data_IF_879977923768
#
_entry.id   IF_879977923768
#
_cell.length_a   1.000
_cell.length_b   1.000
_cell.length_c   1.000
_cell.angle_alpha   90.00
_cell.angle_beta   90.00
_cell.angle_gamma   90.00
#
_symmetry.space_group_name_H-M   'P 1'
#
loop_
_entity.id
_entity.type
_entity.pdbx_description
1 polymer ?
#
# COMPACT_ATOMS: atom_id res chain seq x y z
N UNK A 1 60.41 -50.70 19.27
CA UNK A 1 59.45 -50.60 20.16
C UNK A 1 58.13 -50.15 20.41
N UNK A 2 57.33 -51.20 20.72
CA UNK A 2 55.61 -50.73 20.40
C UNK A 2 55.10 -49.12 20.81
N UNK A 3 54.30 -49.28 20.11
CA UNK A 3 53.00 -49.54 19.68
C UNK A 3 51.66 -48.19 20.29
N UNK A 4 50.72 -47.91 19.38
CA UNK A 4 49.55 -47.61 19.77
C UNK A 4 49.17 -46.34 18.45
N UNK A 5 48.31 -47.03 17.93
CA UNK A 5 47.17 -47.76 17.57
C UNK A 5 45.86 -46.68 18.06
N UNK A 6 45.66 -46.03 17.11
CA UNK A 6 43.97 -44.91 17.25
C UNK A 6 43.58 -44.89 15.71
N UNK A 7 43.08 -46.03 15.42
CA UNK A 7 42.09 -45.75 13.79
C UNK A 7 40.63 -44.94 14.66
N UNK A 8 39.80 -44.57 13.87
CA UNK A 8 38.69 -45.14 13.71
C UNK A 8 37.89 -44.08 11.93
N UNK A 9 38.46 -44.85 10.76
CA UNK A 9 36.95 -44.98 9.93
C UNK A 9 36.05 -43.82 10.08
N UNK A 10 35.43 -43.37 9.11
CA UNK A 10 34.29 -42.07 8.99
C UNK A 10 33.29 -43.26 8.11
N UNK A 11 32.31 -43.65 8.88
CA UNK A 11 31.75 -44.62 8.19
C UNK A 11 30.12 -43.82 7.51
N UNK A 12 30.29 -43.84 6.33
CA UNK A 12 28.94 -43.58 5.23
C UNK A 12 27.29 -43.53 5.51
N UNK A 13 27.05 -42.49 6.05
CA UNK A 13 25.64 -42.46 6.22
C UNK A 13 25.15 -41.18 6.01
N UNK A 14 24.61 -41.08 4.30
CA UNK A 14 23.52 -40.15 3.71
C UNK A 14 22.76 -40.03 4.22
N UNK A 15 22.12 -39.02 4.55
CA UNK A 15 20.61 -38.76 4.88
C UNK A 15 20.04 -37.36 4.01
N UNK A 16 19.87 -37.52 2.81
CA UNK A 16 19.13 -36.91 2.33
C UNK A 16 17.69 -36.65 2.84
N UNK A 17 17.65 -35.48 3.37
CA UNK A 17 15.95 -35.37 3.79
C UNK A 17 15.15 -34.13 2.51
N UNK A 18 14.27 -35.13 2.42
CA UNK A 18 13.63 -34.74 1.02
C UNK A 18 12.73 -33.47 0.92
N UNK A 19 13.06 -32.46 0.44
CA UNK A 19 12.12 -31.23 0.54
C UNK A 19 11.17 -31.58 -0.71
N UNK A 20 10.24 -32.17 -0.76
CA UNK A 20 9.16 -32.18 -1.97
C UNK A 20 8.06 -30.96 -1.82
N UNK A 21 8.48 -29.82 -2.29
CA UNK A 21 7.58 -28.90 -2.39
C UNK A 21 6.91 -28.70 -3.73
N UNK A 22 6.33 -29.92 -3.52
CA UNK A 22 4.95 -29.82 -4.97
C UNK A 22 3.79 -29.94 -4.59
N UNK A 23 3.54 -28.64 -4.73
CA UNK A 23 1.82 -27.40 -4.96
C UNK A 23 1.83 -26.41 -4.97
N UNK A 24 1.35 -25.40 -6.88
CA UNK A 24 0.86 -25.87 -7.68
C UNK A 24 0.80 -24.85 -8.55
N UNK A 25 0.79 -25.37 -9.71
CA UNK A 25 -0.30 -24.24 -10.70
C UNK A 25 0.48 -23.03 -10.93
N UNK A 26 1.08 -22.77 -12.35
CA UNK A 26 1.43 -22.14 -13.04
C UNK A 26 -0.01 -21.57 -13.89
N UNK A 27 -0.55 -20.70 -13.31
CA UNK A 27 -1.57 -19.97 -14.65
C UNK A 27 -1.43 -18.55 -14.52
N UNK A 28 -0.62 -18.58 -15.78
CA UNK A 28 -0.80 -17.26 -16.77
C UNK A 28 -1.72 -16.65 -16.52
N UNK A 29 -1.78 -15.23 -15.82
CA UNK A 29 -2.51 -13.73 -16.36
C UNK A 29 -2.20 -12.93 -15.74
N UNK A 30 -1.42 -12.36 -16.63
CA UNK A 30 -1.27 -10.82 -15.91
C UNK A 30 -2.31 -9.84 -15.95
N UNK A 31 -3.03 -9.57 -15.04
CA UNK A 31 -4.36 -8.45 -14.82
C UNK A 31 -3.38 -7.16 -15.46
N UNK A 32 -4.49 -6.94 -16.35
CA UNK A 32 -4.35 -5.40 -17.29
C UNK A 32 -4.95 -4.68 -15.26
N UNK A 33 -4.07 -4.20 -15.50
CA UNK A 33 -4.48 -2.52 -14.11
C UNK A 33 -5.76 -2.75 -14.21
N UNK A 34 -6.63 -3.31 -12.75
CA UNK A 34 -7.75 -3.02 -12.53
C UNK A 34 -7.31 -1.37 -11.51
N UNK A 35 -8.23 -0.11 -12.04
CA UNK A 35 -8.67 0.93 -11.32
C UNK A 35 -8.29 0.86 -10.38
N UNK A 36 -7.96 1.89 -9.50
CA UNK A 36 -7.41 2.19 -8.14
C UNK A 36 -8.92 2.29 -7.38
N UNK A 37 -9.38 1.04 -7.14
CA UNK A 37 -10.88 0.72 -6.59
C UNK A 37 -10.23 0.01 -4.99
N UNK A 38 -10.53 0.70 -4.17
CA UNK A 38 -9.87 -0.22 -2.61
C UNK A 38 -10.80 -1.40 -2.39
N UNK A 39 -10.38 -1.82 -2.52
CA UNK A 39 -10.93 -3.33 -1.81
C UNK A 39 -11.11 -3.16 -0.38
N UNK A 40 -10.59 -2.73 0.19
CA UNK A 40 -10.84 -2.39 1.70
C UNK A 40 -11.93 -1.67 2.36
N UNK A 41 -12.75 -2.36 3.13
CA UNK A 41 -13.95 -1.63 3.56
C UNK A 41 -13.63 -0.70 4.54
N UNK A 42 -12.83 -0.38 4.91
CA UNK A 42 -11.95 0.95 5.62
C UNK A 42 -11.79 2.18 4.89
N UNK A 43 -10.92 1.55 3.58
CA UNK A 43 -10.65 2.99 2.86
C UNK A 43 -11.36 3.39 1.90
N UNK A 44 -12.57 2.39 1.96
CA UNK A 44 -13.78 3.03 1.12
C UNK A 44 -14.45 3.78 1.75
N UNK A 45 -14.63 3.41 3.49
CA UNK A 45 -15.14 4.33 4.14
C UNK A 45 -14.37 5.96 3.94
N UNK A 46 -13.29 5.94 4.33
CA UNK A 46 -12.37 6.81 4.46
C UNK A 46 -12.94 7.94 2.93
N UNK A 47 -12.63 7.32 2.08
CA UNK A 47 -13.10 7.96 0.87
C UNK A 47 -14.61 8.78 0.60
N UNK A 48 -15.06 7.79 1.16
CA UNK A 48 -16.21 8.35 0.86
C UNK A 48 -16.90 9.79 2.11
N UNK A 49 -16.35 9.63 3.26
CA UNK A 49 -16.18 10.95 4.15
C UNK A 49 -15.38 12.14 3.31
N UNK A 50 -14.31 12.04 2.75
CA UNK A 50 -13.71 12.72 1.93
C UNK A 50 -14.30 13.02 0.76
N UNK A 51 -14.67 12.25 0.10
CA UNK A 51 -15.55 13.03 -1.39
C UNK A 51 -16.64 13.74 -0.79
N UNK A 52 -17.45 13.57 0.65
CA UNK A 52 -18.49 13.88 0.80
C UNK A 52 -18.22 15.05 1.32
N UNK A 53 -17.53 15.66 2.26
CA UNK A 53 -17.16 16.65 2.50
C UNK A 53 -16.38 17.63 1.49
N UNK A 54 -15.80 17.14 0.33
CA UNK A 54 -15.30 18.22 -0.86
C UNK A 54 -16.37 18.65 -1.53
N UNK A 55 -17.61 17.64 -1.89
CA UNK A 55 -18.80 17.61 -2.50
C UNK A 55 -19.68 19.25 -1.39
N UNK A 56 -19.56 18.72 -0.07
CA UNK A 56 -20.43 20.01 0.59
C UNK A 56 -19.51 21.25 -0.07
N UNK A 57 -18.04 21.48 0.33
CA UNK A 57 -17.70 22.37 -0.15
C UNK A 57 -16.95 22.99 -1.36
N UNK A 58 -18.37 22.09 -2.14
CA UNK A 58 -18.19 22.33 -4.22
C UNK A 58 -16.42 21.93 -4.65
N UNK A 59 -15.60 20.96 -4.40
CA UNK A 59 -14.16 21.55 -5.01
C UNK A 59 -14.72 20.29 -5.75
N UNK A 60 -14.03 20.63 -6.90
CA UNK A 60 -14.65 19.88 -8.29
C UNK A 60 -12.84 19.77 -8.74
N UNK A 61 -12.08 20.31 -8.41
CA UNK A 61 -10.49 19.90 -8.70
C UNK A 61 -10.48 18.46 -8.63
N UNK A 62 -10.59 17.81 -7.80
CA UNK A 62 -9.94 16.79 -7.89
C UNK A 62 -10.37 15.84 -9.10
N UNK A 63 -9.44 15.37 -9.57
CA UNK A 63 -8.63 14.24 -10.93
C UNK A 63 -8.56 12.75 -10.89
N UNK A 64 -7.86 12.45 -9.46
CA UNK A 64 -7.79 11.22 -9.26
C UNK A 64 -7.48 11.71 -7.54
N UNK A 65 -7.89 9.92 -7.10
CA UNK A 65 -7.93 9.66 -5.69
C UNK A 65 -7.31 7.81 -5.41
N UNK A 66 -6.63 7.87 -4.23
CA UNK A 66 -6.41 6.39 -3.59
C UNK A 66 -5.92 6.53 -2.33
N UNK A 67 -6.34 5.49 -1.29
CA UNK A 67 -6.21 5.66 0.20
C UNK A 67 -5.29 4.16 -0.01
N UNK A 68 -4.42 3.90 0.63
CA UNK A 68 -4.00 3.05 1.32
C UNK A 68 -3.71 2.78 3.09
N UNK A 69 -4.17 2.11 3.90
CA UNK A 69 -4.11 2.02 4.85
C UNK A 69 -2.83 1.38 5.07
N UNK A 70 -2.34 0.41 4.57
CA UNK A 70 -1.26 -0.57 4.77
C UNK A 70 0.33 0.84 4.38
N UNK A 71 0.04 1.74 3.26
CA UNK A 71 1.31 3.09 3.37
C UNK A 71 0.77 3.79 4.24
N UNK A 72 -0.38 4.42 5.25
CA UNK A 72 -0.71 4.81 5.99
C UNK A 72 -0.53 6.61 5.05
N UNK A 73 -1.74 6.50 3.69
CA UNK A 73 -1.80 7.63 2.85
C UNK A 73 -3.18 7.85 1.82
N UNK A 74 -2.90 9.19 1.56
CA UNK A 74 -4.36 9.70 0.91
C UNK A 74 -3.87 9.96 0.03
N UNK A 75 -3.79 9.65 -1.57
CA UNK A 75 -2.88 10.51 -2.18
C UNK A 75 -4.66 10.89 -3.57
N UNK A 76 -4.00 12.19 -3.73
CA UNK A 76 -4.94 12.96 -4.59
C UNK A 76 -4.16 13.75 -5.62
N UNK A 77 -4.60 13.39 -7.07
CA UNK A 77 -4.50 14.58 -8.07
C UNK A 77 -5.62 15.63 -8.22
N UNK A 78 -5.07 16.70 -8.53
CA UNK A 78 -5.60 17.82 -8.52
C UNK A 78 -5.54 18.45 -10.26
N UNK A 79 -6.14 18.84 -10.83
CA UNK A 79 -6.65 20.01 -12.04
C UNK A 79 -6.60 20.99 -11.77
N UNK A 80 -5.57 21.86 -11.75
CA UNK A 80 -5.72 23.73 -11.64
C UNK A 80 -4.71 24.43 -12.47
N UNK A 81 -4.56 25.73 -12.53
CA UNK A 81 -3.80 26.75 -13.08
C UNK A 81 -2.37 26.04 -12.40
N UNK A 82 -1.31 26.72 -12.88
CA UNK A 82 -0.17 26.87 -12.25
C UNK A 82 -0.27 27.91 -11.38
N UNK A 83 -0.89 29.29 -11.23
CA UNK A 83 -1.03 30.05 -10.30
C UNK A 83 -1.68 29.63 -8.92
N UNK A 84 -2.98 28.81 -9.26
CA UNK A 84 -3.75 28.31 -8.19
C UNK A 84 -3.09 27.01 -7.38
N UNK A 85 -2.21 26.51 -7.96
CA UNK A 85 -1.68 24.75 -7.24
C UNK A 85 -1.84 25.12 -6.09
N UNK A 86 -0.45 26.13 -5.31
CA UNK A 86 -0.32 25.80 -4.23
C UNK A 86 -1.52 26.44 -3.06
N UNK A 87 -2.36 27.54 -3.33
CA UNK A 87 -3.13 27.75 -2.91
C UNK A 87 -4.75 26.13 -3.00
N UNK A 88 -4.60 25.72 -4.23
CA UNK A 88 -5.69 24.54 -3.87
C UNK A 88 -5.06 23.65 -3.02
N UNK A 89 -3.88 23.25 -3.78
CA UNK A 89 -3.49 22.28 -2.40
C UNK A 89 -3.65 22.49 -1.07
N UNK A 90 -2.86 23.72 -0.77
CA UNK A 90 -2.88 24.01 0.81
C UNK A 90 -4.39 23.66 1.27
N UNK A 91 -5.85 24.60 0.42
CA UNK A 91 -6.98 24.15 0.99
C UNK A 91 -7.40 22.81 1.04
N UNK A 92 -7.05 22.28 -0.05
CA UNK A 92 -7.55 20.76 -0.22
C UNK A 92 -6.81 19.66 0.77
N UNK A 93 -5.68 20.09 1.36
CA UNK A 93 -4.95 19.25 2.53
C UNK A 93 -5.62 19.76 3.86
N UNK A 94 -6.02 21.12 4.33
CA UNK A 94 -6.77 20.89 5.01
C UNK A 94 -8.21 20.64 5.22
N UNK A 95 -8.56 20.16 4.14
CA UNK A 95 -9.98 19.95 4.26
C UNK A 95 -10.01 18.42 4.67
N UNK A 96 -8.97 17.88 3.71
CA UNK A 96 -8.90 16.42 4.09
C UNK A 96 -8.36 16.24 5.49
N UNK A 97 -7.43 16.57 5.87
CA UNK A 97 -7.12 16.37 7.37
C UNK A 97 -7.84 16.80 8.46
N UNK A 98 -8.95 17.91 7.97
CA UNK A 98 -10.13 18.16 9.17
C UNK A 98 -10.65 17.11 9.28
N UNK A 99 -11.17 16.55 7.70
CA UNK A 99 -11.74 15.66 7.84
C UNK A 99 -11.75 14.28 8.72
N UNK A 100 -10.34 14.00 8.34
CA UNK A 100 -9.62 12.82 9.16
C UNK A 100 -9.82 13.21 10.34
N UNK A 101 -9.30 14.31 11.24
CA UNK A 101 -9.42 14.40 12.59
C UNK A 101 -10.86 14.24 13.06
N UNK A 102 -11.49 15.08 12.24
CA UNK A 102 -13.14 14.83 12.69
C UNK A 102 -13.70 13.95 13.18
N UNK A 103 -12.95 12.84 11.99
CA UNK A 103 -13.72 11.40 12.54
C UNK A 103 -13.18 10.29 13.09
N UNK A 104 -11.87 10.84 13.72
CA UNK A 104 -11.18 9.87 14.78
C UNK A 104 -9.81 9.30 14.05
N UNK A 105 -9.49 9.54 12.64
CA UNK A 105 -8.45 9.21 11.75
C UNK A 105 -7.46 9.78 11.87
N UNK A 106 -6.70 9.19 12.63
CA UNK A 106 -4.95 9.10 12.86
C UNK A 106 -4.04 9.05 12.03
N UNK A 107 -2.81 8.93 11.25
CA UNK A 107 -1.52 8.39 10.98
C UNK A 107 -1.65 8.35 9.46
N UNK A 108 -2.95 9.00 8.65
CA UNK A 108 -2.76 9.16 7.11
C UNK A 108 -1.69 10.40 6.85
N UNK A 109 -0.57 10.09 6.17
CA UNK A 109 0.07 11.00 5.61
C UNK A 109 -1.08 11.54 4.03
N UNK A 110 -1.20 13.19 4.31
CA UNK A 110 -2.17 13.55 2.36
C UNK A 110 -0.93 13.73 1.51
N UNK A 111 -1.09 13.18 0.79
CA UNK A 111 -0.12 14.13 -0.62
C UNK A 111 -0.70 14.06 -1.76
N UNK A 112 -0.62 15.17 -1.75
CA UNK A 112 -1.56 16.00 -3.14
C UNK A 112 -0.21 16.23 -3.86
N UNK A 113 -0.79 15.92 -5.55
CA UNK A 113 0.15 16.20 -6.89
C UNK A 113 -0.76 16.69 -8.08
N UNK A 114 -0.03 17.64 -8.40
CA UNK A 114 -0.28 18.51 -9.71
C UNK A 114 -1.28 17.33 -10.93
N UNK A 115 -1.49 17.03 -11.75
CA UNK A 115 -1.73 16.35 -13.11
C UNK A 115 -2.42 17.28 -14.22
#
# INVERSE_FOLDING_TARGET
MLNKRGGKIINKKLILVSLVFMFLTACSNTPKDPEIFSTNKKEKEIESLIFKELDKQKVDVVVAYGISTETNSVNLGIRTSKEDYDSTKQNLEKIVNETLTKNGIEGLAVNIKKK
#
